data_IF_454917598134
#
_entry.id   IF_454917598134
#
_cell.length_a   1.000
_cell.length_b   1.000
_cell.length_c   1.000
_cell.angle_alpha   90.00
_cell.angle_beta   90.00
_cell.angle_gamma   90.00
#
_symmetry.space_group_name_H-M   'P 1'
#
loop_
_entity.id
_entity.type
_entity.pdbx_description
1 polymer ?
#
# COMPACT_ATOMS: atom_id res chain seq x y z
N UNK A 1 19.72 34.50 -22.78
CA UNK A 1 19.47 33.71 -21.67
C UNK A 1 18.08 34.03 -21.67
N UNK A 2 17.38 32.74 -21.75
CA UNK A 2 15.62 33.16 -21.03
C UNK A 2 15.37 33.53 -19.64
N UNK A 3 14.08 34.10 -19.60
CA UNK A 3 14.19 34.88 -17.94
C UNK A 3 13.27 33.67 -17.41
N UNK A 4 13.97 32.90 -16.26
CA UNK A 4 13.04 31.56 -15.62
C UNK A 4 12.22 32.04 -14.55
N UNK A 5 11.10 32.04 -14.94
CA UNK A 5 9.65 32.32 -14.09
C UNK A 5 9.94 31.85 -12.75
N UNK A 6 9.86 32.18 -11.38
CA UNK A 6 9.55 31.58 -10.36
C UNK A 6 7.61 30.84 -10.12
N UNK A 7 8.46 29.51 -9.47
CA UNK A 7 7.42 28.80 -9.75
C UNK A 7 7.09 28.42 -7.85
N UNK A 8 5.88 28.17 -7.87
CA UNK A 8 5.25 27.95 -6.71
C UNK A 8 5.48 26.24 -6.66
N UNK A 9 6.53 25.98 -5.81
CA UNK A 9 5.93 24.39 -5.41
C UNK A 9 6.75 24.15 -4.02
N UNK A 10 6.41 25.28 -3.22
CA UNK A 10 6.63 24.66 -1.48
C UNK A 10 5.22 23.87 -1.14
N UNK A 11 6.02 21.97 -1.00
CA UNK A 11 4.95 21.48 -0.75
C UNK A 11 4.23 21.57 0.51
N UNK A 12 5.22 21.79 1.62
CA UNK A 12 4.75 21.82 2.63
C UNK A 12 4.19 23.26 3.21
N UNK A 13 3.96 23.57 2.03
CA UNK A 13 2.75 25.43 2.34
C UNK A 13 1.54 25.02 1.70
N UNK A 14 1.35 23.62 0.91
CA UNK A 14 0.29 23.47 -0.03
C UNK A 14 -0.22 22.21 0.89
N UNK A 15 -1.86 22.20 1.23
CA UNK A 15 -2.75 21.97 1.47
C UNK A 15 -3.80 20.76 1.19
N UNK A 16 -2.85 19.66 1.27
CA UNK A 16 -2.85 18.86 0.29
C UNK A 16 -4.63 17.73 1.01
N UNK A 17 -5.94 17.74 0.09
CA UNK A 17 -6.99 17.03 0.84
C UNK A 17 -7.00 15.49 0.55
N UNK A 18 -7.61 15.01 1.53
CA UNK A 18 -7.11 13.56 1.72
C UNK A 18 -7.27 12.90 0.30
N UNK A 19 -8.40 12.98 -0.44
CA UNK A 19 -8.40 12.31 -1.88
C UNK A 19 -6.17 12.31 -2.35
N UNK A 20 -5.78 13.04 -2.65
CA UNK A 20 -4.51 13.63 -2.74
C UNK A 20 -3.56 12.67 -1.62
N UNK A 21 -3.91 12.61 -0.42
CA UNK A 21 -2.82 11.28 0.02
C UNK A 21 -3.56 9.84 -0.17
N UNK A 22 -4.41 9.52 -0.39
CA UNK A 22 -5.05 8.44 -0.73
C UNK A 22 -4.17 7.57 -2.48
N UNK A 23 -4.22 8.89 -2.95
CA UNK A 23 -3.55 8.70 -4.37
C UNK A 23 -2.19 8.78 -4.23
N UNK A 24 -1.12 9.43 -3.65
CA UNK A 24 -0.05 9.48 -3.43
C UNK A 24 0.46 7.86 -2.53
N UNK A 25 -0.23 7.27 -1.36
CA UNK A 25 0.06 6.18 -0.91
C UNK A 25 -0.62 5.05 -1.59
N UNK A 26 -1.14 5.29 -2.86
CA UNK A 26 -1.57 4.31 -3.65
C UNK A 26 -0.92 3.66 -4.97
N UNK A 27 0.20 5.06 -5.18
CA UNK A 27 1.64 5.17 -5.96
C UNK A 27 2.72 4.44 -5.08
N UNK A 28 3.05 4.99 -4.06
CA UNK A 28 4.05 4.44 -3.12
C UNK A 28 4.05 3.10 -3.20
N UNK A 29 2.32 2.57 -2.49
CA UNK A 29 2.22 1.21 -2.61
C UNK A 29 2.20 -0.04 -3.43
N UNK A 30 1.80 0.41 -4.55
CA UNK A 30 2.28 -0.17 -6.13
C UNK A 30 3.69 0.15 -6.10
N UNK A 31 4.81 1.01 -6.11
CA UNK A 31 5.84 0.92 -6.18
C UNK A 31 6.71 -0.39 -5.27
N UNK A 32 6.17 0.15 -4.09
CA UNK A 32 6.65 -1.06 -2.76
C UNK A 32 6.59 -2.43 -2.54
N UNK A 33 5.30 -2.89 -3.21
CA UNK A 33 5.07 -4.44 -3.60
C UNK A 33 5.57 -4.31 -5.22
N UNK A 34 5.75 -3.88 -5.91
CA UNK A 34 6.92 -4.28 -7.36
C UNK A 34 7.78 -4.73 -6.86
N UNK A 35 8.87 -3.98 -6.08
CA UNK A 35 9.59 -4.21 -5.68
C UNK A 35 9.95 -4.88 -4.63
N UNK A 36 8.93 -5.41 -3.88
CA UNK A 36 9.22 -6.45 -3.12
C UNK A 36 8.85 -8.13 -3.41
N UNK A 37 8.59 -7.89 -5.25
CA UNK A 37 8.26 -9.14 -6.08
C UNK A 37 9.00 -9.92 -5.88
N UNK A 38 9.94 -9.61 -6.17
CA UNK A 38 11.47 -10.66 -6.03
C UNK A 38 11.57 -11.48 -4.65
N UNK A 39 11.63 -10.84 -3.78
CA UNK A 39 11.32 -11.26 -2.26
C UNK A 39 10.37 -12.02 -1.97
N UNK A 40 9.01 -12.01 -2.15
CA UNK A 40 7.84 -12.75 -2.16
C UNK A 40 8.18 -13.68 -3.37
N UNK A 41 8.65 -13.91 -3.94
CA UNK A 41 8.67 -15.11 -4.94
C UNK A 41 9.85 -16.09 -4.39
N UNK A 42 10.63 -15.37 -3.94
CA UNK A 42 12.07 -16.03 -3.24
C UNK A 42 11.38 -17.15 -2.15
N UNK A 43 10.43 -16.34 -0.94
CA UNK A 43 9.89 -16.58 -0.03
C UNK A 43 9.13 -17.76 -0.01
N UNK A 44 7.64 -17.72 -1.42
CA UNK A 44 7.09 -18.90 -2.50
C UNK A 44 8.20 -19.93 -2.37
N UNK A 45 9.09 -19.88 -3.26
CA UNK A 45 10.43 -20.99 -3.55
C UNK A 45 10.53 -21.51 -2.29
N UNK A 46 11.14 -20.92 -1.16
CA UNK A 46 11.40 -21.38 0.21
C UNK A 46 10.23 -22.04 0.71
N UNK A 47 9.47 -21.87 0.66
CA UNK A 47 8.29 -22.48 1.44
C UNK A 47 7.74 -23.32 0.51
N UNK A 48 7.88 -23.89 -0.77
CA UNK A 48 7.40 -24.97 -1.62
C UNK A 48 8.55 -26.25 -1.92
N UNK A 49 9.69 -25.68 -1.52
CA UNK A 49 11.46 -26.65 -1.96
C UNK A 49 10.86 -27.70 -1.27
N UNK A 50 11.61 -27.79 -0.07
CA UNK A 50 11.30 -28.57 0.83
C UNK A 50 11.51 -28.18 2.34
N UNK A 51 11.08 -29.49 3.38
CA UNK A 51 11.31 -29.26 4.58
C UNK A 51 12.16 -28.36 5.40
N UNK A 52 13.56 -28.42 4.96
CA UNK A 52 14.63 -27.92 5.51
C UNK A 52 14.52 -26.24 4.72
N UNK A 53 14.24 -26.06 4.06
CA UNK A 53 13.77 -24.26 3.44
C UNK A 53 13.10 -23.64 3.96
N UNK A 54 11.55 -24.31 4.17
CA UNK A 54 10.70 -23.96 5.04
C UNK A 54 10.78 -24.03 6.38
N UNK A 55 11.49 -24.66 7.01
CA UNK A 55 12.10 -24.16 8.30
C UNK A 55 12.87 -23.30 8.48
N UNK A 56 13.66 -23.33 7.60
CA UNK A 56 14.55 -21.79 7.23
C UNK A 56 13.71 -20.45 7.38
N UNK A 57 12.78 -20.65 5.94
CA UNK A 57 12.00 -19.32 6.10
C UNK A 57 11.02 -19.01 7.76
N UNK A 58 10.16 -19.87 8.33
CA UNK A 58 9.55 -19.81 9.32
C UNK A 58 10.69 -19.29 10.38
N UNK A 59 11.86 -19.98 10.58
CA UNK A 59 12.52 -19.55 11.92
C UNK A 59 13.17 -17.70 11.38
N UNK A 60 13.18 -17.43 9.98
CA UNK A 60 13.20 -15.49 9.68
C UNK A 60 11.89 -15.26 9.78
N UNK A 61 11.02 -15.67 9.20
CA UNK A 61 10.15 -14.66 9.79
C UNK A 61 9.03 -15.42 10.89
N UNK A 62 9.91 -15.39 12.21
CA UNK A 62 9.38 -15.77 13.53
C UNK A 62 10.15 -14.30 14.06
N UNK A 63 10.99 -13.59 13.50
CA UNK A 63 11.85 -12.80 14.30
C UNK A 63 11.00 -11.25 14.36
N UNK A 64 10.60 -10.63 15.11
CA UNK A 64 9.84 -9.29 15.43
C UNK A 64 9.72 -8.64 13.63
N UNK A 65 11.30 -8.20 13.73
CA UNK A 65 11.52 -7.13 12.45
C UNK A 65 10.71 -7.94 11.44
N UNK A 66 11.10 -9.26 11.13
CA UNK A 66 10.44 -9.66 9.60
C UNK A 66 8.62 -9.17 9.84
N UNK A 67 8.35 -10.19 10.59
CA UNK A 67 6.91 -9.85 11.32
C UNK A 67 6.50 -8.24 10.93
N UNK A 68 6.91 -7.23 11.03
CA UNK A 68 6.91 -5.81 11.21
C UNK A 68 6.99 -5.76 9.22
N UNK A 69 8.49 -6.07 8.63
CA UNK A 69 8.05 -5.88 7.14
C UNK A 69 6.89 -6.51 6.80
N UNK A 70 6.16 -7.57 6.96
CA UNK A 70 5.27 -8.57 6.67
C UNK A 70 3.97 -8.03 6.80
N UNK A 71 4.22 -7.50 8.33
CA UNK A 71 3.12 -6.60 8.18
C UNK A 71 2.86 -4.73 7.06
N UNK A 72 3.55 -4.26 6.92
CA UNK A 72 4.07 -3.56 6.43
C UNK A 72 3.89 -3.68 4.72
N UNK A 73 3.91 -4.60 4.18
CA UNK A 73 3.72 -5.14 2.93
C UNK A 73 2.30 -5.74 3.00
N UNK A 74 1.69 -6.60 4.26
CA UNK A 74 0.15 -6.61 4.04
C UNK A 74 -0.94 -5.32 3.63
N UNK A 75 -0.06 -4.06 4.38
CA UNK A 75 -0.59 -2.80 4.36
C UNK A 75 -0.87 -2.37 3.01
N UNK A 76 0.25 -1.96 2.45
CA UNK A 76 0.45 -1.46 1.10
C UNK A 76 -0.17 -2.13 0.44
N UNK A 77 -0.69 -3.70 0.13
CA UNK A 77 -1.30 -4.59 -0.85
C UNK A 77 -2.69 -3.93 -0.24
N UNK A 78 -3.26 -4.57 0.86
CA UNK A 78 -4.32 -4.03 1.18
C UNK A 78 -4.92 -2.74 0.89
N UNK A 79 -3.80 -1.67 1.25
CA UNK A 79 -4.18 -0.30 0.73
C UNK A 79 -4.13 -0.09 -0.81
N UNK A 80 -2.93 -0.75 -1.51
CA UNK A 80 -3.10 -0.81 -2.76
C UNK A 80 -4.25 -1.40 -3.67
N UNK A 81 -4.62 -2.66 -3.14
CA UNK A 81 -6.16 -2.90 -3.62
C UNK A 81 -7.56 -2.18 -3.75
N UNK A 82 -7.42 -1.71 -1.97
CA UNK A 82 -8.85 -0.97 -1.88
C UNK A 82 -8.81 0.38 -2.71
N UNK A 83 -8.02 1.26 -3.01
CA UNK A 83 -7.39 2.13 -3.96
C UNK A 83 -8.09 2.19 -5.21
N UNK A 84 -7.47 0.71 -5.67
CA UNK A 84 -7.45 0.35 -6.91
C UNK A 84 -8.43 -0.01 -7.16
N UNK A 85 -9.72 -0.93 -6.46
CA UNK A 85 -11.19 -0.52 -6.59
C UNK A 85 -12.15 0.49 -6.62
N UNK A 86 -11.28 2.06 -5.74
CA UNK A 86 -11.96 2.99 -6.15
C UNK A 86 -11.82 3.98 -7.13
N UNK A 87 -10.27 3.65 -8.12
CA UNK A 87 -10.07 4.23 -9.45
C UNK A 87 -10.78 3.84 -10.10
N UNK A 88 -11.14 2.79 -10.57
CA UNK A 88 -12.31 1.41 -11.21
C UNK A 88 -13.66 2.15 -11.02
N UNK A 89 -13.93 2.40 -9.80
CA UNK A 89 -15.03 2.73 -9.52
C UNK A 89 -15.38 4.35 -10.26
N UNK A 90 -14.58 5.43 -10.29
CA UNK A 90 -13.96 6.86 -10.62
C UNK A 90 -14.38 6.54 -11.91
N UNK A 91 -13.26 5.35 -12.59
CA UNK A 91 -13.41 5.41 -14.27
C UNK A 91 -14.68 4.80 -14.56
N UNK A 92 -14.99 3.86 -13.79
CA UNK A 92 -17.19 3.67 -14.40
C UNK A 92 -17.57 4.75 -13.93
N UNK A 93 -17.67 5.96 -13.42
CA UNK A 93 -17.97 7.10 -12.83
C UNK A 93 -19.41 6.93 -11.76
N UNK A 94 -18.91 6.14 -10.94
CA UNK A 94 -19.34 5.96 -9.63
C UNK A 94 -19.53 6.36 -8.69
N UNK A 95 -18.28 7.45 -8.89
CA UNK A 95 -17.45 8.55 -7.78
C UNK A 95 -17.78 9.65 -8.77
N UNK A 96 -18.66 10.57 -8.32
CA UNK A 96 -19.15 11.85 -9.53
C UNK A 96 -18.54 12.88 -8.74
N UNK A 97 -18.90 13.16 -7.77
CA UNK A 97 -18.52 14.66 -6.99
C UNK A 97 -17.61 14.35 -5.83
N UNK A 98 -17.47 15.83 -5.37
CA UNK A 98 -16.12 16.30 -4.63
C UNK A 98 -16.97 15.51 -2.94
N UNK A 99 -17.90 15.30 -2.77
CA UNK A 99 -18.27 14.96 -1.28
C UNK A 99 -17.73 13.32 -1.46
N UNK A 100 -18.52 12.36 -2.76
CA UNK A 100 -18.02 11.02 -2.94
C UNK A 100 -16.64 10.95 -3.00
N UNK A 101 -15.59 11.61 -3.90
CA UNK A 101 -14.43 11.72 -3.43
C UNK A 101 -13.62 11.55 -2.22
N UNK A 102 -14.13 12.47 -1.56
CA UNK A 102 -13.76 12.86 -0.02
C UNK A 102 -14.14 11.48 1.06
N UNK A 103 -15.61 10.90 0.80
CA UNK A 103 -15.73 9.93 1.42
C UNK A 103 -15.70 8.68 1.27
N UNK A 104 -15.08 8.10 -0.39
CA UNK A 104 -14.61 6.73 -0.80
C UNK A 104 -13.46 7.13 -0.28
N UNK A 105 -12.35 7.85 -0.32
CA UNK A 105 -10.82 7.90 0.59
C UNK A 105 -11.10 7.60 1.91
N UNK A 106 -12.00 8.06 2.68
CA UNK A 106 -11.91 7.48 3.89
C UNK A 106 -12.09 5.67 4.33
N UNK A 107 -13.40 5.60 2.97
CA UNK A 107 -13.31 4.22 3.06
C UNK A 107 -12.31 3.17 2.71
N UNK A 108 -11.88 3.84 1.81
CA UNK A 108 -10.32 2.71 1.56
C UNK A 108 -9.47 3.26 2.72
N UNK A 109 -9.29 4.27 3.40
CA UNK A 109 -8.33 3.93 4.46
C UNK A 109 -8.73 3.57 5.69
N UNK A 110 -10.18 3.46 6.50
CA UNK A 110 -10.71 2.53 7.03
C UNK A 110 -10.88 1.09 6.68
N UNK A 111 -10.91 0.47 5.36
CA UNK A 111 -11.04 -0.81 4.94
C UNK A 111 -9.79 -1.04 5.11
N UNK A 112 -8.79 -0.47 4.79
CA UNK A 112 -7.14 -0.65 4.55
C UNK A 112 -6.81 -1.23 5.94
N UNK A 113 -6.99 -0.48 6.79
CA UNK A 113 -6.19 -0.27 7.96
C UNK A 113 -7.59 -1.63 8.95
N UNK A 114 -8.84 -1.64 8.93
CA UNK A 114 -9.36 -2.61 9.21
C UNK A 114 -9.00 -4.06 8.81
N UNK A 115 -8.56 -4.85 7.73
CA UNK A 115 -8.43 -6.01 7.18
C UNK A 115 -6.76 -5.80 7.92
N UNK A 116 -5.92 -4.74 7.77
CA UNK A 116 -4.58 -5.60 8.14
C UNK A 116 -4.31 -5.12 9.78
N UNK A 117 -5.47 -4.79 10.28
CA UNK A 117 -5.42 -5.39 12.03
C UNK A 117 -5.78 -6.81 11.79
N UNK A 118 -7.15 -6.83 11.03
CA UNK A 118 -7.73 -8.22 11.03
C UNK A 118 -6.35 -9.71 10.56
N UNK A 119 -6.13 -9.04 9.70
CA UNK A 119 -5.11 -10.41 8.85
C UNK A 119 -3.61 -10.22 9.77
N UNK A 120 -3.30 -8.98 9.91
CA UNK A 120 -2.00 -8.62 10.76
C UNK A 120 -2.04 -9.44 12.12
N UNK A 121 -3.21 -9.60 12.93
CA UNK A 121 -3.44 -10.24 14.14
C UNK A 121 -2.95 -11.76 13.65
N UNK A 122 -3.26 -12.32 12.21
CA UNK A 122 -2.79 -14.19 12.36
C UNK A 122 -1.42 -14.14 12.22
N UNK A 123 -0.45 -12.89 12.03
CA UNK A 123 1.13 -13.06 11.47
C UNK A 123 1.68 -12.72 13.02
N UNK A 124 1.38 -12.37 14.17
CA UNK A 124 1.92 -12.69 15.13
C UNK A 124 1.30 -13.73 15.94
#
# INVERSE_FOLDING_TARGET
>A
MDKEHPKHLALHLIQLPLPGFVSILHRVSGLLLFLALPLLLLMLQYSLRSIETYTQLMAILAHPLAKLLLLGLLWAFLHHFCAGLRYLAIDLHYVRDLAQARNSSKAVLAASLLLTVLLGAKLW
#
